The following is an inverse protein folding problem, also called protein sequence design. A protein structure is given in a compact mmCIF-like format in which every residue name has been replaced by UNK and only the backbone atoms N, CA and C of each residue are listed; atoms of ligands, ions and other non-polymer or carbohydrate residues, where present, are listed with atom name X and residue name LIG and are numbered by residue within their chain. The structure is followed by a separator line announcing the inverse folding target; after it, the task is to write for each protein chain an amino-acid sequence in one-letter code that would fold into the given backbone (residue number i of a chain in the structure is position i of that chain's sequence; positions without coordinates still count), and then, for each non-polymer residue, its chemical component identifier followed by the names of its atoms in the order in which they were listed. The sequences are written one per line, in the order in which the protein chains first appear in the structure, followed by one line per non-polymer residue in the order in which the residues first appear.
data_IF_302399379451
#
_entry.id   IF_302399379451
#
_cell.length_a   1.000
_cell.length_b   1.000
_cell.length_c   1.000
_cell.angle_alpha   90.00
_cell.angle_beta   90.00
_cell.angle_gamma   90.00
#
_symmetry.space_group_name_H-M   'P 1'
#
loop_
_entity.id
_entity.type
_entity.pdbx_description
1 polymer ?
#
# COMPACT_ATOMS: atom_id res chain seq x y z
N UNK A 1 9.20 29.82 0.41
CA UNK A 1 7.67 30.19 0.33
C UNK A 1 7.05 29.15 0.96
N UNK A 2 6.10 29.54 2.45
CA UNK A 2 5.04 28.55 2.93
C UNK A 2 4.55 28.33 2.08
N UNK A 3 4.09 26.49 1.95
CA UNK A 3 2.91 25.57 0.62
C UNK A 3 2.07 26.39 1.68
N UNK A 4 0.69 26.71 0.77
CA UNK A 4 -0.58 27.60 1.16
C UNK A 4 -1.52 26.14 0.65
N UNK A 5 -0.90 24.89 0.39
CA UNK A 5 -1.47 23.86 -0.45
C UNK A 5 -1.92 22.87 0.91
N UNK A 6 -3.27 22.57 1.29
CA UNK A 6 -3.82 21.67 2.44
C UNK A 6 -2.94 20.54 2.06
N UNK A 7 -2.64 19.95 0.77
CA UNK A 7 -2.26 18.25 0.84
C UNK A 7 -0.46 18.55 -0.05
N UNK A 8 0.28 18.23 0.07
CA UNK A 8 1.47 17.57 -0.20
C UNK A 8 1.57 16.05 -0.60
N UNK A 9 2.02 16.04 -1.71
CA UNK A 9 2.02 14.67 -2.65
C UNK A 9 3.71 14.30 -2.83
N UNK A 10 4.38 13.79 -1.49
CA UNK A 10 6.47 13.83 -1.58
C UNK A 10 6.43 12.36 -2.54
N UNK A 11 7.43 12.37 -3.69
CA UNK A 11 7.36 11.53 -4.41
C UNK A 11 6.65 11.51 -5.67
N UNK A 12 6.01 12.96 -5.75
CA UNK A 12 5.18 12.96 -7.05
C UNK A 12 5.36 12.37 -8.76
N UNK A 13 6.89 12.69 -8.66
CA UNK A 13 7.51 12.36 -10.17
C UNK A 13 7.63 10.85 -9.95
N UNK A 14 7.15 10.15 -9.63
CA UNK A 14 7.25 8.99 -9.56
C UNK A 14 5.54 8.39 -9.75
N UNK A 15 5.85 6.94 -10.10
CA UNK A 15 4.36 6.19 -10.73
C UNK A 15 2.93 6.56 -10.13
N UNK A 16 2.90 6.35 -8.92
CA UNK A 16 2.12 6.50 -8.29
C UNK A 16 1.51 8.02 -7.39
N UNK A 17 2.65 8.66 -7.63
CA UNK A 17 2.59 9.92 -7.08
C UNK A 17 2.20 10.74 -7.91
N UNK A 18 1.98 10.62 -9.50
CA UNK A 18 1.35 11.36 -10.71
C UNK A 18 0.26 10.75 -10.52
N UNK A 19 -0.41 9.57 -10.25
CA UNK A 19 -1.77 8.98 -10.38
C UNK A 19 -2.54 9.90 -9.27
N UNK A 20 -1.80 9.52 -7.94
CA UNK A 20 -2.33 10.68 -6.91
C UNK A 20 -2.48 11.95 -7.01
N UNK A 21 -1.60 12.88 -7.85
CA UNK A 21 -1.63 14.10 -8.43
C UNK A 21 -3.45 14.37 -9.47
N UNK A 22 -3.24 12.74 -10.57
CA UNK A 22 -4.54 13.15 -11.16
C UNK A 22 -5.61 12.89 -11.09
N UNK A 23 -5.98 12.15 -9.51
CA UNK A 23 -6.84 11.75 -8.92
C UNK A 23 -7.43 12.83 -7.83
N UNK A 24 -6.59 13.44 -6.75
CA UNK A 24 -6.71 14.94 -6.67
C UNK A 24 -7.23 16.45 -7.52
N UNK A 25 -6.55 16.02 -8.73
CA UNK A 25 -7.31 17.21 -9.52
C UNK A 25 -8.72 16.69 -9.84
N UNK A 26 -9.23 15.64 -9.70
CA UNK A 26 -10.48 14.88 -9.85
C UNK A 26 -11.77 15.38 -8.86
N UNK A 27 -11.16 15.40 -7.34
CA UNK A 27 -11.65 15.80 -6.78
C UNK A 27 -11.72 17.31 -6.11
N UNK A 28 -10.98 17.99 -7.22
CA UNK A 28 -10.74 19.30 -7.40
C UNK A 28 -10.15 19.74 -5.57
N UNK A 29 -8.90 18.72 -5.17
CA UNK A 29 -8.04 19.46 -4.26
C UNK A 29 -6.52 19.74 -4.52
N UNK A 30 -6.38 21.05 -4.27
CA UNK A 30 -5.06 21.93 -4.45
C UNK A 30 -3.90 20.79 -3.38
N UNK A 31 -2.96 21.04 -4.16
CA UNK A 31 -1.71 20.31 -3.72
C UNK A 31 -0.12 20.46 -4.15
N UNK A 32 0.43 20.62 -3.11
CA UNK A 32 2.36 20.96 -3.63
C UNK A 32 2.30 19.46 -3.73
N UNK A 33 3.11 19.49 -5.19
CA UNK A 33 4.04 18.27 -5.65
C UNK A 33 5.07 17.91 -5.54
N UNK A 34 5.96 17.13 -4.61
CA UNK A 34 7.34 17.58 -3.78
C UNK A 34 8.61 16.07 -4.39
N UNK A 35 9.36 16.82 -4.52
CA UNK A 35 10.51 15.81 -5.12
C UNK A 35 11.93 16.19 -4.56
N UNK A 36 12.86 15.70 -4.65
CA UNK A 36 14.60 15.95 -4.90
C UNK A 36 14.94 16.59 -6.41
N UNK A 37 14.26 16.74 -7.66
CA UNK A 37 14.45 17.36 -8.78
C UNK A 37 13.36 18.21 -9.20
N UNK A 38 13.17 19.26 -8.78
CA UNK A 38 12.27 20.43 -9.81
C UNK A 38 12.60 19.68 -11.32
N UNK A 39 13.30 19.78 -12.27
CA UNK A 39 13.21 19.69 -13.12
C UNK A 39 12.28 18.38 -13.59
N UNK A 40 12.81 17.43 -13.38
CA UNK A 40 12.18 16.23 -13.57
C UNK A 40 11.02 16.20 -12.58
N UNK A 41 10.86 16.72 -11.82
CA UNK A 41 9.52 17.03 -11.11
C UNK A 41 8.18 17.70 -12.27
N UNK A 42 8.54 18.93 -12.41
CA UNK A 42 7.67 19.81 -13.61
C UNK A 42 7.35 18.80 -14.80
N UNK A 43 8.72 18.21 -15.48
CA UNK A 43 8.08 17.57 -16.66
C UNK A 43 7.40 16.26 -16.72
N UNK A 44 7.40 15.67 -15.56
CA UNK A 44 6.52 14.42 -14.74
C UNK A 44 5.01 14.93 -14.79
N UNK A 45 4.78 16.06 -14.20
CA UNK A 45 3.60 16.49 -14.25
C UNK A 45 3.12 17.18 -15.37
N UNK A 46 3.74 17.54 -16.45
CA UNK A 46 3.09 18.32 -17.16
C UNK A 46 3.13 16.61 -18.19
N UNK A 47 4.18 15.89 -18.44
CA UNK A 47 3.90 15.00 -19.72
C UNK A 47 2.75 13.68 -18.98
N UNK A 48 2.86 13.64 -17.78
CA UNK A 48 2.32 12.38 -17.62
C UNK A 48 1.36 11.98 -16.78
N UNK A 49 0.87 13.17 -16.02
CA UNK A 49 -0.09 13.84 -15.23
C UNK A 49 -1.35 14.25 -16.35
N UNK A 50 -2.48 13.11 -16.05
CA UNK A 50 -3.82 13.34 -16.99
C UNK A 50 -4.61 14.66 -16.57
N UNK A 51 -4.69 15.76 -17.67
CA UNK A 51 -5.45 16.92 -17.02
C UNK A 51 -4.77 17.78 -16.13
N UNK A 52 -3.78 17.38 -16.03
CA UNK A 52 -3.30 17.86 -14.80
C UNK A 52 -3.51 19.84 -14.91
N UNK A 53 -3.60 20.01 -16.48
CA UNK A 53 -3.61 21.96 -16.68
C UNK A 53 -5.01 22.54 -16.14
N UNK A 54 -5.88 21.64 -15.27
CA UNK A 54 -6.61 21.92 -14.68
C UNK A 54 -6.77 21.88 -13.10
N UNK A 55 -5.51 21.25 -12.74
CA UNK A 55 -5.74 21.07 -11.27
C UNK A 55 -4.82 22.63 -10.46
N UNK A 56 -5.43 22.88 -9.30
CA UNK A 56 -4.40 23.84 -8.54
C UNK A 56 -3.28 23.45 -7.69
N UNK A 57 -2.69 23.38 -8.56
CA UNK A 57 -0.95 22.85 -8.05
C UNK A 57 0.51 23.51 -8.08
N UNK A 58 1.33 23.46 -7.57
CA UNK A 58 2.88 23.97 -7.10
C UNK A 58 3.63 22.72 -7.44
N UNK A 59 5.28 23.26 -7.64
CA UNK A 59 6.18 22.10 -7.61
C UNK A 59 7.06 22.84 -7.06
N UNK A 60 7.62 22.09 -5.92
CA UNK A 60 8.96 22.23 -4.61
C UNK A 60 9.47 21.05 -4.71
N UNK A 61 10.82 21.62 -5.03
CA UNK A 61 12.10 20.98 -4.33
C UNK A 61 12.11 20.71 -3.16
N UNK A 62 13.03 19.53 -2.80
CA UNK A 62 12.88 19.03 -1.28
C UNK A 62 14.40 19.01 -1.26
N UNK A 63 14.82 18.75 -0.04
CA UNK A 63 15.81 17.64 0.81
C UNK A 63 15.03 16.82 1.17
N UNK A 64 15.38 15.38 1.87
CA UNK A 64 15.29 14.21 2.57
C UNK A 64 15.67 14.69 3.79
N UNK A 65 15.73 15.19 4.10
CA UNK A 65 15.44 15.42 6.18
C UNK A 65 14.59 16.12 7.19
N UNK A 66 14.59 15.41 7.97
CA UNK A 66 13.52 16.25 8.83
C UNK A 66 13.37 17.55 9.14
N UNK A 67 13.80 18.44 9.12
CA UNK A 67 13.95 19.57 9.28
C UNK A 67 13.41 20.53 7.54
N UNK A 68 14.17 20.35 6.64
CA UNK A 68 13.23 20.46 5.62
C UNK A 68 11.86 20.04 5.04
N UNK A 69 11.74 18.76 5.22
CA UNK A 69 10.53 18.38 4.96
C UNK A 69 9.34 18.95 6.10
N UNK A 70 9.89 19.07 7.59
CA UNK A 70 8.88 19.97 8.34
C UNK A 70 8.09 21.16 7.87
N UNK A 71 9.26 21.84 7.24
CA UNK A 71 9.01 23.19 6.39
C UNK A 71 8.06 23.36 5.24
N UNK A 72 8.55 22.09 4.87
CA UNK A 72 7.57 22.16 3.70
C UNK A 72 6.05 21.91 4.17
N UNK A 73 5.82 20.86 4.86
CA UNK A 73 4.51 20.29 5.03
C UNK A 73 3.99 21.36 6.30
N UNK A 74 4.76 22.13 7.17
CA UNK A 74 3.77 23.22 7.71
C UNK A 74 2.88 24.09 7.25
N UNK A 75 1.46 23.76 7.45
CA UNK A 75 0.56 24.37 7.10
C UNK A 75 -0.36 23.51 6.29
N UNK A 76 -0.02 22.34 5.99
CA UNK A 76 -0.86 21.35 5.37
C UNK A 76 -1.44 20.31 6.27
N UNK A 77 -2.56 20.04 5.69
CA UNK A 77 -3.20 19.27 6.64
C UNK A 77 -2.66 17.57 6.53
N UNK A 78 -2.78 17.16 5.16
CA UNK A 78 -2.18 15.65 5.16
C UNK A 78 -0.82 15.73 4.16
N UNK A 79 -0.27 14.91 4.13
CA UNK A 79 1.25 14.37 3.52
C UNK A 79 1.12 13.01 2.94
N UNK A 80 0.68 12.72 1.42
CA UNK A 80 1.03 11.73 0.83
C UNK A 80 2.01 11.11 0.56
N UNK A 81 2.76 10.23 0.86
CA UNK A 81 4.22 9.41 1.04
C UNK A 81 4.13 8.51 -0.24
N UNK A 82 4.73 8.65 -1.33
CA UNK A 82 5.23 7.38 -2.49
C UNK A 82 6.83 7.56 -2.62
N UNK A 83 7.44 8.12 -1.62
CA UNK A 83 8.54 7.66 -1.48
C UNK A 83 9.42 6.12 -0.54
N UNK A 84 9.56 5.20 -1.14
CA UNK A 84 10.22 4.03 -0.52
C UNK A 84 11.44 3.44 -1.43
N UNK A 85 11.56 2.71 -0.60
CA UNK A 85 11.48 1.74 0.61
C UNK A 85 10.88 2.31 2.35
N UNK A 86 10.17 2.06 2.14
CA UNK A 86 9.62 2.51 3.68
C UNK A 86 10.47 2.28 5.03
N UNK A 87 10.91 1.41 4.91
CA UNK A 87 11.76 0.93 5.93
C UNK A 87 12.53 1.77 6.03
N UNK A 88 13.42 2.26 4.99
CA UNK A 88 14.57 3.21 4.71
C UNK A 88 14.48 4.56 4.90
N UNK A 89 13.40 5.24 4.36
CA UNK A 89 12.90 6.64 3.87
C UNK A 89 11.69 6.87 4.48
N UNK A 90 11.05 6.05 5.26
CA UNK A 90 9.22 6.06 5.92
C UNK A 90 9.92 7.24 7.12
N UNK A 91 10.87 6.70 7.98
CA UNK A 91 11.10 7.54 9.12
C UNK A 91 11.08 8.88 9.48
N UNK A 92 11.60 9.73 8.20
CA UNK A 92 12.45 11.02 8.27
C UNK A 92 10.53 11.93 7.75
N UNK A 93 9.99 11.10 6.75
CA UNK A 93 8.38 11.90 6.44
C UNK A 93 7.64 11.61 7.56
N UNK A 94 7.21 10.60 8.35
CA UNK A 94 6.49 10.63 9.33
C UNK A 94 6.68 11.55 10.43
N UNK A 95 7.95 11.47 11.01
CA UNK A 95 8.55 12.17 11.85
C UNK A 95 8.18 13.73 11.06
N UNK A 96 8.58 14.06 9.97
CA UNK A 96 8.14 15.23 9.73
C UNK A 96 6.78 16.16 9.75
N UNK A 97 6.22 14.59 9.21
CA UNK A 97 4.57 14.90 9.12
C UNK A 97 3.88 15.33 10.32
N UNK A 98 4.44 14.48 11.32
CA UNK A 98 3.81 14.68 13.45
C UNK A 98 4.70 16.07 13.33
N UNK A 99 5.81 16.71 13.28
CA UNK A 99 6.09 17.77 13.44
C UNK A 99 5.45 19.20 12.98
N UNK A 100 4.68 19.01 11.52
CA UNK A 100 4.19 20.05 10.80
C UNK A 100 2.66 20.36 11.30
N UNK A 101 1.95 18.95 12.11
CA UNK A 101 1.09 18.77 12.65
C UNK A 101 0.02 18.05 11.28
N UNK A 102 0.60 17.18 10.41
CA UNK A 102 -0.18 16.88 9.23
C UNK A 102 -0.20 15.62 9.33
N UNK A 103 -1.55 14.85 8.88
CA UNK A 103 -2.04 13.47 8.19
C UNK A 103 -1.11 12.91 7.70
N UNK A 104 -0.47 11.22 7.74
CA UNK A 104 0.13 10.96 7.37
C UNK A 104 -0.18 9.85 6.61
N UNK A 105 -0.33 9.79 5.57
CA UNK A 105 -0.47 7.86 4.38
C UNK A 105 0.79 8.26 3.48
N UNK A 106 0.68 6.77 3.35
CA UNK A 106 1.52 6.29 2.32
C UNK A 106 1.19 4.83 1.43
N UNK A 107 1.85 4.20 0.70
CA UNK A 107 1.55 3.27 -0.23
C UNK A 107 2.34 2.00 -0.18
N UNK A 108 3.09 2.01 1.21
CA UNK A 108 4.15 0.70 1.32
C UNK A 108 3.63 -0.91 1.68
N UNK A 109 4.21 -1.75 1.27
CA UNK A 109 3.80 -2.82 1.19
C UNK A 109 4.55 -3.60 2.47
N UNK A 110 5.34 -3.23 2.99
CA UNK A 110 6.40 -3.79 4.37
C UNK A 110 5.57 -3.69 5.54
N UNK A 111 5.58 -5.27 5.93
CA UNK A 111 4.97 -5.14 7.02
C UNK A 111 5.81 -4.98 8.23
N UNK A 112 7.39 -4.67 8.61
CA UNK A 112 8.13 -4.37 9.74
C UNK A 112 8.21 -2.89 9.65
N UNK A 113 7.65 -2.10 8.09
CA UNK A 113 7.74 -0.45 8.29
C UNK A 113 6.43 -0.36 9.20
N UNK A 114 5.30 -1.33 8.78
CA UNK A 114 3.90 -0.73 9.40
C UNK A 114 4.38 -0.96 11.09
N UNK A 115 4.75 -2.39 11.43
CA UNK A 115 5.02 -2.81 12.57
C UNK A 115 6.22 -1.38 13.77
N UNK A 116 6.89 -0.98 12.79
CA UNK A 116 7.72 -0.18 13.12
C UNK A 116 7.26 1.54 13.55
N UNK A 117 6.12 1.77 12.30
CA UNK A 117 5.39 2.40 13.07
C UNK A 117 4.22 2.67 13.88
N UNK A 118 3.85 1.35 14.16
CA UNK A 118 2.88 1.32 15.64
C UNK A 118 3.97 1.40 16.74
N UNK A 119 5.11 0.32 16.85
CA UNK A 119 5.92 1.01 17.77
C UNK A 119 6.12 1.90 18.30
N UNK A 120 6.77 3.22 17.06
CA UNK A 120 7.12 4.10 17.39
C UNK A 120 6.60 5.22 17.35
N UNK A 121 5.52 5.64 16.22
CA UNK A 121 4.51 6.33 16.33
C UNK A 121 3.40 6.50 16.51
N UNK A 122 2.59 5.56 16.50
CA UNK A 122 1.13 4.91 17.02
C UNK A 122 0.93 6.22 18.31
N UNK A 123 1.41 6.28 19.56
CA UNK A 123 1.14 7.11 20.42
C UNK A 123 1.50 8.27 20.30
N UNK A 124 2.13 8.87 19.69
CA UNK A 124 2.57 9.77 19.29
C UNK A 124 1.67 10.86 18.31
N UNK A 125 1.15 10.01 17.38
CA UNK A 125 -0.19 10.16 16.38
C UNK A 125 -1.61 10.31 17.10
N UNK A 126 -1.41 9.29 18.38
CA UNK A 126 -3.05 9.55 18.55
C UNK A 126 -2.57 10.86 19.67
N UNK A 127 -1.92 11.10 20.50
CA UNK A 127 -1.80 12.43 21.44
C UNK A 127 -2.11 13.66 20.81
N UNK A 128 -1.39 13.62 19.64
CA UNK A 128 -1.46 15.13 18.36
C UNK A 128 -2.86 14.75 18.14
N UNK A 129 -4.06 13.86 17.70
CA UNK A 129 -4.97 13.74 17.34
C UNK A 129 -5.26 13.42 15.86
N UNK A 130 -4.27 13.31 15.31
CA UNK A 130 -3.37 12.95 14.19
C UNK A 130 -3.98 11.51 13.31
N UNK A 131 -4.08 11.10 12.26
CA UNK A 131 -4.28 10.04 11.33
C UNK A 131 -2.69 9.56 11.23
N UNK A 132 -2.43 8.33 11.02
CA UNK A 132 -0.96 7.66 11.02
C UNK A 132 -1.07 6.54 9.73
N UNK A 133 -1.78 6.39 8.80
CA UNK A 133 -2.21 5.53 7.82
C UNK A 133 -1.07 4.47 6.66
N UNK A 134 0.03 3.91 7.36
CA UNK A 134 0.81 3.82 6.32
C UNK A 134 -0.11 2.25 5.43
N UNK A 135 0.29 2.28 4.54
CA UNK A 135 -0.06 1.27 3.29
C UNK A 135 -1.61 1.03 2.60
N UNK A 136 -2.17 2.55 2.59
CA UNK A 136 -3.16 2.91 1.65
C UNK A 136 -2.89 2.53 0.25
N UNK A 137 -3.37 1.23 -0.35
CA UNK A 137 -2.81 0.84 -1.77
C UNK A 137 -3.99 -0.20 -1.68
N UNK A 138 -3.84 -0.58 -2.97
CA UNK A 138 -5.03 -1.60 -3.36
C UNK A 138 -4.63 -3.26 -2.63
N UNK A 139 -3.39 -3.39 -2.72
CA UNK A 139 -2.87 -4.63 -2.30
C UNK A 139 -3.02 -5.13 -1.14
N UNK A 140 -3.69 -4.04 -0.15
CA UNK A 140 -4.14 -4.62 1.59
C UNK A 140 -5.70 -3.68 1.18
N UNK A 141 -5.85 -2.42 0.91
CA UNK A 141 -6.98 -1.78 1.42
C UNK A 141 -8.10 -3.02 0.50
N UNK A 142 -7.98 -3.18 -0.60
CA UNK A 142 -9.27 -4.17 -1.46
C UNK A 142 -9.39 -5.41 -0.51
N UNK A 143 -8.18 -5.67 -0.08
CA UNK A 143 -8.24 -7.38 0.64
C UNK A 143 -8.82 -7.18 2.11
N UNK A 144 -8.82 -5.95 2.39
CA UNK A 144 -9.37 -5.52 4.24
C UNK A 144 -10.31 -4.88 3.67
N UNK A 145 -11.24 -4.21 2.28
CA UNK A 145 -12.37 -4.37 2.56
C UNK A 145 -13.04 -5.50 2.08
N UNK A 146 -12.56 -6.37 1.74
CA UNK A 146 -13.08 -7.93 1.83
C UNK A 146 -13.57 -8.73 3.36
N UNK A 147 -12.33 -8.27 3.30
CA UNK A 147 -12.14 -9.25 4.99
C UNK A 147 -13.02 -8.50 6.12
N UNK A 148 -13.40 -6.95 6.02
CA UNK A 148 -14.06 -6.16 6.53
C UNK A 148 -15.70 -6.98 6.46
N UNK A 149 -16.15 -7.24 4.77
CA UNK A 149 -17.42 -7.78 4.64
C UNK A 149 -17.78 -8.62 5.12
N UNK A 150 -16.79 -9.79 5.10
CA UNK A 150 -16.75 -10.98 5.94
C UNK A 150 -17.36 -11.08 7.29
N UNK A 151 -16.66 -9.79 7.98
CA UNK A 151 -16.73 -10.11 9.41
C UNK A 151 -17.99 -9.10 10.12
N UNK A 152 -18.85 -8.60 9.05
CA UNK A 152 -19.81 -8.39 9.16
C UNK A 152 -21.00 -9.65 9.45
N UNK A 153 -20.76 -10.92 9.13
CA UNK A 153 -21.34 -11.73 10.06
C UNK A 153 -20.64 -12.15 10.88
N UNK A 154 -21.11 -12.11 12.13
CA UNK A 154 -21.12 -12.27 13.48
C UNK A 154 -20.47 -13.73 13.97
N UNK A 155 -19.41 -13.89 14.87
CA UNK A 155 -18.70 -14.93 15.03
C UNK A 155 -17.78 -15.61 14.39
N UNK A 156 -17.46 -14.95 12.77
CA UNK A 156 -16.44 -15.44 12.65
C UNK A 156 -14.37 -14.99 13.25
N UNK A 157 -13.49 -15.64 13.41
CA UNK A 157 -12.40 -15.08 13.88
C UNK A 157 -11.32 -15.26 13.00
N UNK A 158 -11.34 -15.83 12.16
CA UNK A 158 -10.14 -16.33 11.52
C UNK A 158 -10.35 -16.52 10.03
N UNK A 159 -9.33 -15.30 9.69
CA UNK A 159 -9.23 -14.52 7.70
C UNK A 159 -8.26 -15.43 6.87
N UNK A 160 -8.50 -15.94 6.07
CA UNK A 160 -7.49 -16.66 5.25
C UNK A 160 -7.68 -15.97 3.76
N UNK A 161 -6.90 -14.59 3.44
CA UNK A 161 -6.86 -13.68 2.66
C UNK A 161 -5.99 -14.05 1.36
N UNK A 162 -6.64 -14.08 -0.15
CA UNK A 162 -5.98 -14.28 -1.34
C UNK A 162 -6.02 -13.13 -2.32
N UNK A 163 -4.42 -11.78 -2.32
CA UNK A 163 -4.68 -10.92 -3.00
C UNK A 163 -3.32 -11.20 -4.57
N UNK A 164 -4.76 -11.14 -5.78
CA UNK A 164 -3.66 -11.17 -7.01
C UNK A 164 -4.07 -9.97 -7.70
N UNK A 165 -2.81 -9.29 -8.92
CA UNK A 165 -2.92 -8.44 -9.84
C UNK A 165 -2.36 -9.11 -10.98
N UNK A 166 -2.77 -8.73 -12.22
CA UNK A 166 -2.06 -8.43 -13.58
C UNK A 166 -1.42 -6.91 -13.97
N UNK A 167 -0.34 -6.96 -14.20
CA UNK A 167 0.56 -6.48 -14.57
C UNK A 167 2.18 -6.19 -14.13
N UNK A 168 2.56 -5.37 -14.65
CA UNK A 168 4.62 -5.61 -14.20
C UNK A 168 4.90 -4.31 -12.85
N UNK A 169 5.65 -5.00 -12.05
CA UNK A 169 5.67 -3.72 -11.02
C UNK A 169 6.32 -2.82 -11.47
N UNK A 170 6.23 -1.60 -10.60
CA UNK A 170 7.48 -0.45 -10.77
C UNK A 170 8.48 -1.11 -10.15
N UNK A 171 9.32 0.24 -10.99
CA UNK A 171 11.26 0.27 -10.08
C UNK A 171 10.96 0.35 -8.85
N UNK A 172 10.27 1.11 -8.04
CA UNK A 172 9.81 1.45 -6.33
C UNK A 172 9.48 -0.06 -5.73
N UNK A 173 8.38 -0.41 -6.54
CA UNK A 173 7.72 -2.11 -6.19
C UNK A 173 8.68 -3.12 -6.17
N UNK A 174 9.70 -3.64 -7.12
CA UNK A 174 10.44 -4.18 -7.66
C UNK A 174 11.89 -4.15 -6.56
N UNK A 175 12.31 -2.90 -6.21
CA UNK A 175 13.40 -2.88 -5.08
C UNK A 175 12.43 -3.56 -3.82
N UNK A 176 10.85 -3.33 -3.70
CA UNK A 176 10.18 -3.47 -1.98
C UNK A 176 9.81 -4.93 -2.25
N UNK A 177 9.89 -5.80 -3.25
CA UNK A 177 9.63 -6.90 -3.29
C UNK A 177 11.07 -7.50 -3.08
N UNK A 178 12.44 -7.04 -3.67
CA UNK A 178 13.48 -7.53 -3.20
C UNK A 178 13.98 -7.63 -1.96
N UNK A 179 13.75 -6.13 -1.50
CA UNK A 179 13.84 -6.17 -0.38
C UNK A 179 13.21 -7.20 1.10
N UNK A 180 11.68 -7.01 0.68
CA UNK A 180 11.16 -7.45 1.48
C UNK A 180 11.42 -9.28 1.51
N UNK A 181 11.17 -9.66 0.59
CA UNK A 181 11.84 -11.31 0.22
C UNK A 181 12.99 -11.79 0.62
N UNK A 182 13.70 -10.75 0.30
CA UNK A 182 15.47 -11.24 0.78
C UNK A 182 15.91 -11.17 1.85
N UNK A 183 15.02 -10.08 2.78
CA UNK A 183 15.53 -9.47 4.07
C UNK A 183 14.33 -9.15 5.39
N UNK A 184 13.19 -9.04 4.98
CA UNK A 184 12.23 -9.17 5.65
C UNK A 184 11.46 -10.36 6.26
N UNK A 185 11.36 -10.27 7.17
CA UNK A 185 10.40 -11.41 8.21
C UNK A 185 9.39 -11.43 7.92
N UNK A 186 8.41 -12.40 7.27
CA UNK A 186 6.76 -12.15 7.04
C UNK A 186 6.41 -13.16 8.06
N UNK A 187 4.71 -12.20 8.71
CA UNK A 187 4.28 -12.85 9.69
C UNK A 187 2.79 -12.70 9.10
N UNK A 188 2.26 -14.22 10.05
CA UNK A 188 0.65 -14.27 10.06
C UNK A 188 0.38 -14.12 11.50
N UNK A 189 -1.56 -14.15 11.67
CA UNK A 189 -1.44 -14.26 13.06
C UNK A 189 -2.08 -15.25 12.86
N UNK A 190 -1.76 -16.04 14.57
CA UNK A 190 -2.19 -17.26 14.82
C UNK A 190 -2.21 -16.74 16.67
N UNK A 191 -3.94 -17.03 17.14
CA UNK A 191 -4.31 -16.92 18.42
C UNK A 191 -3.50 -15.40 18.98
N UNK A 192 -4.02 -14.33 18.04
CA UNK A 192 -3.61 -13.11 17.92
C UNK A 192 -2.18 -12.94 18.29
N UNK A 193 -1.08 -13.84 17.98
CA UNK A 193 -0.10 -13.22 18.08
C UNK A 193 1.18 -13.52 16.63
N UNK A 194 1.65 -13.08 16.44
CA UNK A 194 2.46 -12.62 15.00
C UNK A 194 3.24 -13.82 15.37
N UNK A 195 2.95 -14.43 14.13
CA UNK A 195 4.00 -16.05 13.87
C UNK A 195 4.43 -15.74 12.54
N UNK A 196 5.80 -16.34 12.15
CA UNK A 196 6.81 -16.31 11.01
C UNK A 196 6.11 -17.08 10.03
N UNK A 197 6.43 -16.96 9.00
CA UNK A 197 5.86 -17.99 7.80
C UNK A 197 7.67 -18.59 7.64
N UNK A 198 7.48 -19.57 7.52
CA UNK A 198 8.45 -21.18 7.14
C UNK A 198 9.49 -19.95 5.78
N UNK A 199 10.36 -19.39 5.75
CA UNK A 199 11.48 -19.01 4.72
C UNK A 199 11.52 -20.02 3.92
N UNK A 200 11.38 -21.54 3.99
CA UNK A 200 11.82 -22.21 2.88
C UNK A 200 10.46 -22.36 2.25
N UNK A 201 9.41 -22.06 2.63
CA UNK A 201 7.83 -22.65 2.15
C UNK A 201 7.72 -22.82 0.92
N UNK A 202 8.18 -21.75 -0.19
CA UNK A 202 8.65 -21.24 -1.24
C UNK A 202 6.93 -21.52 -2.02
N UNK A 203 6.74 -21.45 -3.40
CA UNK A 203 5.61 -21.09 -3.65
C UNK A 203 4.45 -22.68 -3.08
N UNK A 204 2.66 -21.25 -2.86
CA UNK A 204 2.07 -21.81 -2.98
C UNK A 204 0.90 -22.05 -3.79
N UNK A 205 0.68 -23.03 -4.15
CA UNK A 205 -0.68 -23.18 -5.24
C UNK A 205 -2.42 -22.89 -4.43
N UNK A 206 -2.50 -21.74 -5.04
CA UNK A 206 -3.87 -21.28 -4.34
C UNK A 206 -5.26 -21.50 -5.76
N UNK A 207 -6.41 -21.42 -5.38
CA UNK A 207 -7.50 -21.38 -5.80
C UNK A 207 -7.70 -20.22 -6.16
N UNK A 208 -7.99 -19.76 -7.28
CA UNK A 208 -8.49 -17.93 -7.71
C UNK A 208 -9.58 -18.28 -8.22
N UNK A 209 -11.13 -17.87 -7.50
CA UNK A 209 -12.20 -17.60 -7.64
C UNK A 209 -12.42 -17.15 -9.30
N UNK A 210 -13.09 -18.16 -10.08
CA UNK A 210 -13.77 -17.50 -11.77
C UNK A 210 -12.20 -18.26 -12.48
N UNK A 211 -11.34 -18.78 -11.98
CA UNK A 211 -10.36 -19.66 -12.71
C UNK A 211 -10.55 -21.18 -12.70
N UNK A 212 -9.69 -21.76 -13.90
CA UNK A 212 -9.99 -23.51 -13.64
C UNK A 212 -8.89 -23.65 -13.38
N UNK A 213 -7.21 -22.93 -13.80
CA UNK A 213 -5.88 -23.12 -13.40
C UNK A 213 -6.02 -22.21 -11.99
N UNK A 214 -4.90 -23.13 -11.38
CA UNK A 214 -4.42 -22.58 -10.08
C UNK A 214 -2.98 -21.63 -10.23
N UNK A 215 -2.87 -20.81 -9.70
CA UNK A 215 -2.37 -19.56 -9.12
C UNK A 215 -1.03 -19.77 -8.54
N UNK A 216 0.09 -19.26 -8.80
CA UNK A 216 0.93 -19.35 -7.36
C UNK A 216 1.21 -18.17 -6.61
N UNK A 217 1.69 -18.33 -5.64
CA UNK A 217 1.22 -17.70 -4.21
C UNK A 217 2.27 -17.33 -3.29
N UNK A 218 2.96 -16.01 -2.86
CA UNK A 218 4.11 -16.11 -1.71
C UNK A 218 3.55 -15.36 -0.67
N UNK A 219 3.71 -15.49 0.41
CA UNK A 219 3.60 -14.66 1.63
C UNK A 219 4.15 -13.51 1.41
N UNK A 220 4.35 -12.23 0.92
CA UNK A 220 5.23 -11.43 0.35
C UNK A 220 5.06 -10.53 1.44
N UNK A 221 5.42 -10.42 2.43
CA UNK A 221 5.59 -9.78 4.16
C UNK A 221 4.03 -9.94 4.77
N UNK A 222 3.97 -11.44 4.43
CA UNK A 222 2.47 -11.85 5.32
C UNK A 222 1.28 -10.52 4.12
N UNK A 223 1.63 -9.92 3.11
CA UNK A 223 0.82 -8.49 3.13
C UNK A 223 0.51 -7.82 4.48
N UNK A 224 0.34 -6.86 3.92
CA UNK A 224 -0.24 -5.84 5.80
C UNK A 224 -1.37 -6.10 6.46
N UNK A 225 -1.99 -6.88 5.96
CA UNK A 225 -3.71 -7.39 6.57
C UNK A 225 -3.15 -8.02 8.12
N UNK A 226 -2.35 -9.20 8.31
CA UNK A 226 -1.81 -9.59 9.67
C UNK A 226 -1.61 -8.02 10.86
N UNK A 227 -1.48 -6.94 10.48
CA UNK A 227 -0.96 -5.93 11.12
C UNK A 227 -2.00 -5.39 11.75
N UNK A 228 -3.24 -5.52 10.46
CA UNK A 228 -4.30 -4.53 10.70
C UNK A 228 -5.43 -5.33 11.30
N UNK A 229 -5.22 -6.46 11.91
CA UNK A 229 -6.05 -7.01 12.39
C UNK A 229 -5.63 -7.71 13.78
N UNK A 230 -4.21 -7.56 14.16
CA UNK A 230 -3.63 -7.97 15.35
C UNK A 230 -4.08 -6.87 16.86
N UNK A 231 -4.96 -5.84 16.26
CA UNK A 231 -5.96 -5.25 17.62
C UNK A 231 -7.72 -5.91 16.74
N UNK A 232 -7.76 -6.02 16.48
CA UNK A 232 -9.41 -6.51 15.81
C UNK A 232 -9.69 -7.53 16.78
N UNK A 233 -10.34 -6.88 18.24
CA UNK A 233 -11.13 -7.85 18.89
C UNK A 233 -11.98 -9.39 18.14
N UNK A 234 -12.33 -8.78 17.11
CA UNK A 234 -13.08 -9.88 16.76
C UNK A 234 -11.96 -10.91 15.74
N UNK A 235 -10.83 -10.79 15.70
CA UNK A 235 -10.09 -11.66 14.21
C UNK A 235 -8.74 -12.18 15.64
N UNK A 236 -8.70 -13.33 15.63
CA UNK A 236 -7.61 -14.15 16.43
C UNK A 236 -6.74 -14.64 14.99
N UNK A 237 -7.05 -15.26 14.29
CA UNK A 237 -6.31 -15.55 12.76
C UNK A 237 -6.18 -14.79 11.71
N UNK A 238 -5.40 -14.48 11.25
CA UNK A 238 -5.41 -13.85 9.93
C UNK A 238 -3.84 -13.94 9.50
N UNK A 239 -4.58 -15.00 7.59
CA UNK A 239 -3.10 -15.35 7.05
C UNK A 239 -3.46 -15.25 5.97
N UNK A 240 -2.08 -14.41 5.05
CA UNK A 240 -2.54 -13.75 3.68
C UNK A 240 -1.59 -14.25 2.76
N UNK A 241 -1.67 -13.93 1.67
CA UNK A 241 -0.62 -14.31 0.69
C UNK A 241 -1.16 -14.10 -0.56
N UNK A 242 -0.02 -13.24 -1.44
CA UNK A 242 -0.64 -12.40 -2.71
C UNK A 242 0.39 -13.60 -4.02
N UNK A 243 -0.46 -12.90 -5.16
CA UNK A 243 0.42 -13.77 -6.55
C UNK A 243 0.33 -13.16 -7.79
N UNK A 244 0.68 -12.91 -8.61
CA UNK A 244 0.61 -12.24 -10.13
C UNK A 244 -0.35 -13.50 -10.91
N UNK A 245 -1.15 -12.88 -11.33
CA UNK A 245 -1.60 -13.88 -12.71
C UNK A 245 -0.80 -14.29 -13.67
N UNK A 246 0.75 -13.59 -14.02
CA UNK A 246 1.12 -14.27 -14.71
C UNK A 246 2.47 -15.46 -14.57
N UNK A 247 1.74 -16.65 -14.74
CA UNK A 247 2.66 -17.74 -13.74
C UNK A 247 4.07 -17.75 -14.10
N UNK A 248 4.66 -17.97 -15.41
CA UNK A 248 5.96 -17.61 -15.74
C UNK A 248 6.95 -16.52 -15.14
N UNK A 249 5.85 -14.92 -14.51
CA UNK A 249 6.86 -14.35 -13.69
C UNK A 249 6.78 -14.61 -12.48
N UNK A 250 5.32 -15.42 -11.44
CA UNK A 250 5.37 -16.41 -10.41
C UNK A 250 6.55 -16.90 -9.78
N UNK A 251 6.84 -18.27 -11.09
CA UNK A 251 7.78 -19.18 -11.26
C UNK A 251 9.17 -18.38 -10.73
N UNK A 252 9.79 -17.15 -11.51
CA UNK A 252 11.19 -16.60 -11.59
C UNK A 252 11.33 -16.21 -10.02
N UNK A 253 10.07 -15.76 -9.28
CA UNK A 253 10.38 -15.08 -8.57
C UNK A 253 10.95 -15.26 -7.42
N UNK A 254 11.26 -16.98 -6.64
CA UNK A 254 12.21 -17.60 -5.75
C UNK A 254 13.47 -17.31 -6.37
N UNK A 255 13.39 -17.48 -7.66
CA UNK A 255 15.04 -17.99 -8.52
C UNK A 255 15.52 -16.27 -8.23
N UNK A 256 15.02 -15.51 -8.48
CA UNK A 256 15.54 -13.88 -8.87
C UNK A 256 16.03 -13.49 -6.81
N UNK A 257 14.93 -13.73 -5.88
CA UNK A 257 15.09 -13.82 -4.78
C UNK A 257 16.55 -14.73 -4.40
N UNK A 258 16.47 -15.63 -4.65
CA UNK A 258 17.95 -16.54 -4.13
C UNK A 258 19.03 -16.30 -4.88
N UNK A 259 19.05 -16.21 -5.72
CA UNK A 259 20.15 -15.25 -7.02
C UNK A 259 20.51 -13.75 -5.80
N UNK A 260 19.52 -13.36 -5.47
CA UNK A 260 20.06 -11.68 -5.30
C UNK A 260 20.87 -12.05 -3.46
N UNK A 261 20.51 -13.15 -2.77
CA UNK A 261 20.18 -13.59 -1.29
C UNK A 261 21.54 -14.09 -1.45
N UNK A 262 22.28 -14.81 -2.67
CA UNK A 262 23.46 -15.99 -2.66
C UNK A 262 25.13 -14.77 -2.78
N UNK A 263 24.09 -13.89 -3.92
CA UNK A 263 24.92 -12.67 -4.40
C UNK A 263 25.55 -11.60 -2.99
N UNK A 264 24.43 -11.38 -2.06
CA UNK A 264 24.65 -10.32 -1.27
C UNK A 264 25.08 -11.06 0.34
N UNK A 265 25.24 -12.11 0.51
CA UNK A 265 25.07 -12.73 1.59
C UNK A 265 26.39 -12.40 2.37
N UNK A 266 27.87 -12.18 2.09
CA UNK A 266 28.73 -11.94 2.54
C UNK A 266 29.01 -10.52 2.94
N UNK A 267 27.68 -9.15 2.22
CA UNK A 267 28.05 -8.51 2.39
C UNK A 267 27.76 -7.72 3.85
N UNK A 268 27.79 -6.22 4.08
CA UNK A 268 27.45 -5.70 5.34
C UNK A 268 26.21 -5.03 4.82
N UNK A 269 25.03 -4.68 6.31
CA UNK A 269 23.99 -4.76 5.84
C UNK A 269 24.18 -3.11 4.87
N UNK A 270 24.72 -2.34 5.01
CA UNK A 270 24.70 -1.18 3.80
C UNK A 270 24.75 -1.54 2.59
N UNK A 271 26.35 -2.40 2.01
CA UNK A 271 26.46 -2.81 0.90
C UNK A 271 25.18 -3.50 0.41
N UNK A 272 25.44 -4.55 1.16
CA UNK A 272 23.84 -5.56 0.64
C UNK A 272 22.10 -4.40 0.43
N UNK A 273 22.13 -3.70 0.65
CA UNK A 273 20.80 -2.58 0.53
C UNK A 273 21.14 -2.09 -0.96
N UNK A 274 22.51 -1.79 -0.99
CA UNK A 274 23.28 -0.96 -1.90
C UNK A 274 22.94 -2.19 -3.53
N UNK A 275 22.98 -3.18 -3.46
CA UNK A 275 23.66 -4.38 -4.32
C UNK A 275 22.07 -4.83 -4.56
N UNK A 276 21.16 -4.83 -3.57
CA UNK A 276 19.76 -5.20 -3.81
C UNK A 276 18.90 -4.07 -4.73
N UNK A 277 19.38 -2.83 -4.11
CA UNK A 277 18.72 -1.47 -5.01
C UNK A 277 19.41 -1.45 -6.66
N UNK A 278 20.44 -2.41 -6.56
CA UNK A 278 20.93 -2.40 -7.92
C UNK A 278 20.35 -3.77 -8.31
N UNK A 279 20.21 -4.65 -8.27
CA UNK A 279 19.54 -5.87 -8.99
C UNK A 279 17.90 -5.95 -9.23
N UNK A 280 17.44 -4.82 -8.40
CA UNK A 280 15.82 -4.31 -8.69
C UNK A 280 15.91 -3.62 -10.11
N UNK A 281 17.05 -2.64 -10.01
CA UNK A 281 17.30 -1.79 -11.19
C UNK A 281 17.60 -2.34 -12.55
N UNK A 282 17.99 -3.84 -12.28
CA UNK A 282 17.90 -4.75 -13.46
C UNK A 282 16.75 -5.69 -14.09
N UNK A 283 15.85 -5.83 -13.03
CA UNK A 283 14.78 -6.76 -13.40
C UNK A 283 14.00 -5.51 -13.82
N UNK A 284 13.99 -4.39 -13.39
CA UNK A 284 12.92 -3.35 -13.49
C UNK A 284 13.71 -2.04 -13.69
N UNK A 285 14.01 -1.87 -14.98
CA UNK A 285 14.71 -0.10 -15.06
C UNK A 285 13.62 0.91 -15.85
N UNK A 286 12.68 0.63 -16.19
CA UNK A 286 11.58 1.34 -16.83
C UNK A 286 10.06 1.31 -16.33
N UNK A 287 9.35 2.68 -16.08
CA UNK A 287 8.43 2.72 -15.58
C UNK A 287 7.14 1.68 -16.88
N UNK A 288 6.53 1.07 -16.29
CA UNK A 288 5.64 0.68 -16.78
C UNK A 288 4.17 1.61 -17.28
N UNK A 289 3.42 1.06 -18.52
CA UNK A 289 2.88 2.20 -19.22
C UNK A 289 1.31 2.45 -18.15
N UNK A 290 1.03 3.09 -18.60
CA UNK A 290 -0.31 3.76 -17.80
C UNK A 290 -1.30 2.18 -18.08
N UNK A 291 -2.07 2.05 -16.82
CA UNK A 291 -2.97 0.71 -16.57
C UNK A 291 -4.20 0.93 -17.63
N UNK A 292 -4.48 -0.32 -18.24
CA UNK A 292 -4.90 -0.66 -19.34
C UNK A 292 -6.40 -1.33 -18.29
N UNK A 293 -7.34 -0.90 -17.99
CA UNK A 293 -8.79 -2.13 -17.26
C UNK A 293 -8.82 -2.97 -17.80
N UNK A 294 -8.45 -3.82 -19.47
CA UNK A 294 -8.65 -4.90 -20.41
C UNK A 294 -7.67 -5.69 -19.75
N UNK A 295 -6.42 -5.52 -19.50
CA UNK A 295 -4.76 -6.02 -19.24
C UNK A 295 -4.71 -6.21 -17.57
N UNK A 296 -4.78 -4.91 -16.99
CA UNK A 296 -4.63 -4.78 -15.38
C UNK A 296 -5.81 -5.16 -14.70
N UNK A 297 -5.69 -6.49 -15.04
CA UNK A 297 -7.01 -6.95 -13.61
C UNK A 297 -6.39 -7.59 -12.38
N UNK A 298 -7.41 -7.44 -11.28
CA UNK A 298 -7.08 -7.56 -10.08
C UNK A 298 -7.79 -8.53 -9.34
N UNK A 299 -7.68 -9.41 -8.25
CA UNK A 299 -9.04 -10.16 -7.61
C UNK A 299 -8.23 -10.28 -6.06
N UNK A 300 -9.47 -9.97 -5.49
CA UNK A 300 -9.22 -10.22 -3.72
C UNK A 300 -10.29 -11.20 -3.19
N UNK A 301 -9.90 -12.03 -2.17
CA UNK A 301 -10.60 -12.94 -1.88
C UNK A 301 -10.45 -13.39 -0.77
N UNK A 302 -11.68 -13.65 0.32
CA UNK A 302 -11.04 -13.65 1.77
C UNK A 302 -12.27 -14.64 2.05
N UNK A 303 -11.70 -15.82 2.61
CA UNK A 303 -12.71 -16.56 3.24
C UNK A 303 -12.36 -16.59 4.46
N UNK A 304 -13.49 -15.86 5.30
CA UNK A 304 -13.76 -15.92 7.08
C UNK A 304 -14.51 -17.00 7.82
N UNK A 305 -13.92 -17.66 8.56
CA UNK A 305 -14.07 -18.81 9.23
C UNK A 305 -14.12 -18.65 10.45
N UNK A 306 -15.23 -18.89 11.64
CA UNK A 306 -15.19 -19.20 13.20
C UNK A 306 -15.65 -20.76 13.70
N UNK A 307 -15.95 -21.10 14.84
CA UNK A 307 -16.18 -22.36 15.20
C UNK A 307 -17.52 -23.16 14.27
N UNK A 308 -18.68 -21.97 13.79
CA UNK A 308 -19.61 -22.51 13.22
C UNK A 308 -19.99 -22.01 11.92
N UNK A 309 -19.81 -21.09 11.79
CA UNK A 309 -19.83 -20.18 10.20
C UNK A 309 -18.43 -19.88 9.61
N UNK A 310 -18.84 -19.54 8.20
CA UNK A 310 -17.95 -19.38 7.31
C UNK A 310 -18.45 -18.33 6.45
N UNK A 311 -17.98 -17.26 5.93
CA UNK A 311 -18.04 -16.48 5.25
C UNK A 311 -17.22 -16.27 3.70
N UNK A 312 -17.41 -15.97 2.51
CA UNK A 312 -16.25 -15.89 1.54
C UNK A 312 -16.61 -14.78 0.50
N UNK A 313 -16.10 -13.50 0.87
CA UNK A 313 -16.24 -12.42 -0.19
C UNK A 313 -15.08 -12.56 -1.63
N UNK A 314 -15.36 -12.17 -2.09
CA UNK A 314 -14.76 -11.91 -3.75
C UNK A 314 -15.27 -10.28 -4.21
N UNK A 315 -13.53 -9.92 -4.31
CA UNK A 315 -13.80 -8.62 -5.29
C UNK A 315 -13.33 -8.73 -6.46
N UNK A 316 -13.89 -8.84 -7.83
CA UNK A 316 -13.03 -8.53 -9.11
C UNK A 316 -12.75 -7.26 -9.22
N UNK A 317 -10.94 -6.83 -9.24
CA UNK A 317 -10.98 -5.54 -9.81
C UNK A 317 -10.15 -5.35 -11.41
N UNK A 318 -9.53 -3.92 -11.20
CA UNK A 318 -8.56 -3.91 -12.39
C UNK A 318 -7.37 -2.49 -12.03
N UNK A 319 -6.43 -2.28 -12.99
CA UNK A 319 -5.28 -1.27 -13.04
C UNK A 319 -5.26 -0.97 -10.79
N UNK A 320 -4.61 -1.45 -10.70
CA UNK A 320 -3.90 -1.66 -9.26
C UNK A 320 -3.18 -0.69 -8.53
N UNK A 321 -2.60 0.51 -9.53
CA UNK A 321 -1.73 1.59 -9.10
C UNK A 321 -2.87 3.28 -9.35
N UNK A 322 -3.84 2.68 -10.23
CA UNK A 322 -5.08 3.71 -9.92
C UNK A 322 -5.95 3.57 -9.11
N UNK A 323 -6.44 2.41 -8.36
CA UNK A 323 -6.69 1.75 -7.12
C UNK A 323 -6.30 2.85 -6.18
N UNK A 324 -5.10 2.65 -6.09
CA UNK A 324 -3.81 3.15 -4.77
C UNK A 324 -3.94 4.39 -5.03
N UNK A 325 -3.93 5.15 -5.66
CA UNK A 325 -3.45 6.08 -6.73
C UNK A 325 -5.17 7.24 -6.04
N UNK A 326 -5.73 6.66 -6.32
CA UNK A 326 -7.58 7.07 -6.01
C UNK A 326 -7.90 6.86 -4.47
N UNK A 327 -7.67 5.69 -3.68
CA UNK A 327 -7.48 5.80 -2.29
C UNK A 327 -6.62 7.22 -1.49
N UNK A 328 -5.42 7.12 -2.06
CA UNK A 328 -4.54 7.87 -1.16
C UNK A 328 -5.34 9.73 -1.45
N UNK A 329 -5.76 10.03 -3.22
CA UNK A 329 -6.77 11.08 -3.00
C UNK A 329 -7.79 11.28 -2.36
N UNK A 330 -8.82 9.99 -2.21
CA UNK A 330 -9.68 9.92 -1.62
C UNK A 330 -9.67 10.53 -0.06
N UNK A 331 -8.28 9.58 0.85
CA UNK A 331 -7.73 9.86 2.09
C UNK A 331 -7.85 11.24 2.45
N UNK A 332 -7.25 11.90 1.46
CA UNK A 332 -6.61 13.76 1.30
C UNK A 332 -8.19 14.05 1.59
N UNK A 333 -8.56 14.18 0.28
CA UNK A 333 -9.99 14.62 0.15
C UNK A 333 -10.97 14.28 1.49
N UNK A 334 -11.55 13.50 2.32
CA UNK A 334 -12.08 13.17 3.23
C UNK A 334 -11.67 13.67 4.82
N UNK A 335 -10.34 14.03 4.80
CA UNK A 335 -9.59 14.31 5.46
C UNK A 335 -9.59 16.26 6.05
N UNK A 336 -10.13 16.87 4.90
CA UNK A 336 -10.21 18.42 4.28
C UNK A 336 -11.41 18.66 4.55
N UNK A 337 -12.43 17.31 4.57
CA UNK A 337 -13.67 17.75 5.18
C UNK A 337 -14.14 17.70 6.51
N UNK A 338 -13.81 16.40 6.97
CA UNK A 338 -13.98 15.33 8.39
C UNK A 338 -12.73 14.64 9.25
N UNK A 339 -13.09 14.50 10.55
CA UNK A 339 -12.11 13.65 11.25
C UNK A 339 -12.09 12.56 10.66
N UNK A 340 -10.90 11.85 10.89
CA UNK A 340 -10.74 10.17 10.71
C UNK A 340 -11.41 9.73 12.06
N UNK A 341 -11.86 8.60 11.21
CA UNK A 341 -12.74 7.41 12.12
C UNK A 341 -11.82 7.11 13.42
N UNK A 342 -10.86 6.90 13.19
CA UNK A 342 -9.50 6.42 14.38
C UNK A 342 -8.07 7.43 13.90
N UNK A 343 -7.47 7.66 14.97
CA UNK A 343 -6.71 8.19 15.34
C UNK A 343 -5.26 7.54 15.57
N UNK A 344 -4.22 7.88 15.61
CA UNK A 344 -2.93 7.12 15.38
C UNK A 344 -2.43 6.19 14.37
N UNK A 345 -1.96 4.89 14.40
CA UNK A 345 -2.02 3.69 13.38
C UNK A 345 -3.47 3.36 13.43
N UNK A 346 -3.92 3.17 12.09
CA UNK A 346 -4.97 2.76 11.48
C UNK A 346 -4.70 2.59 10.30
N UNK A 347 -5.19 1.38 9.58
CA UNK A 347 -5.82 1.05 8.08
C UNK A 347 -6.74 1.66 7.78
N UNK A 348 -6.61 2.23 6.02
CA UNK A 348 -7.46 2.78 5.51
C UNK A 348 -9.33 2.32 5.94
N UNK A 349 -9.56 1.36 5.92
CA UNK A 349 -11.19 0.98 5.99
C UNK A 349 -10.84 1.35 7.74
N UNK A 350 -10.29 1.30 9.31
CA UNK A 350 -10.40 1.97 9.98
C UNK A 350 -10.48 3.10 10.11
N UNK A 351 -9.88 4.09 8.96
CA UNK A 351 -10.04 5.61 9.29
C UNK A 351 -10.93 6.24 8.61
N UNK A 352 -11.15 5.30 7.42
CA UNK A 352 -12.67 6.47 6.60
C UNK A 352 -13.88 5.51 6.21
N UNK A 353 -13.60 4.03 6.74
CA UNK A 353 -14.44 2.70 6.59
C UNK A 353 -15.03 2.26 5.69
N UNK A 354 -14.83 0.66 5.76
CA UNK A 354 -14.67 -0.19 4.61
C UNK A 354 -15.83 0.15 3.16
N UNK A 355 -16.92 0.43 3.52
CA UNK A 355 -18.03 0.34 2.84
C UNK A 355 -18.11 1.51 1.66
N UNK A 356 -17.23 3.27 2.40
CA UNK A 356 -17.22 3.40 1.91
C UNK A 356 -15.70 3.56 0.89
N UNK A 357 -14.77 3.11 1.29
CA UNK A 357 -13.28 2.96 0.13
C UNK A 357 -14.31 1.97 -0.79
N UNK A 358 -15.07 1.54 -0.76
CA UNK A 358 -15.83 0.31 -1.79
C UNK A 358 -16.78 1.16 -2.61
N UNK A 359 -17.19 1.89 -1.95
CA UNK A 359 -18.03 2.87 -2.76
C UNK A 359 -17.62 4.18 -3.71
N UNK A 360 -15.86 4.37 -3.18
CA UNK A 360 -15.44 5.31 -3.69
C UNK A 360 -14.60 4.24 -5.29
N UNK A 361 -13.90 3.25 -5.04
CA UNK A 361 -13.67 2.50 -5.97
C UNK A 361 -14.43 1.86 -7.21
N UNK A 362 -15.79 1.62 -6.49
CA UNK A 362 -16.83 1.16 -7.41
C UNK A 362 -16.85 2.80 -8.50
N UNK A 363 -17.55 3.72 -7.95
CA UNK A 363 -17.50 4.89 -8.17
C UNK A 363 -16.42 5.27 -9.96
N UNK A 364 -15.60 5.16 -9.40
CA UNK A 364 -14.53 5.33 -10.46
C UNK A 364 -14.30 3.55 -11.39
N UNK A 365 -15.41 3.25 -11.42
CA UNK A 365 -15.07 1.58 -11.60
C UNK A 365 -14.16 0.68 -11.80
N UNK A 366 -13.35 1.14 -10.83
CA UNK A 366 -11.67 0.23 -10.82
C UNK A 366 -12.32 -1.36 -9.70
N UNK A 367 -13.48 -1.55 -9.19
CA UNK A 367 -13.49 -2.57 -8.41
C UNK A 367 -15.34 -3.06 -8.57
N UNK A 368 -16.10 -4.66 -9.00
CA UNK A 368 -16.88 -4.75 -9.17
C UNK A 368 -17.63 -4.63 -7.89
N UNK A 369 -19.08 -4.81 -7.47
CA UNK A 369 -19.56 -5.46 -6.27
C UNK A 369 -19.35 -6.20 -5.57
N UNK A 370 -19.06 -6.26 -4.70
CA UNK A 370 -18.47 -7.53 -3.88
C UNK A 370 -19.39 -8.65 -3.92
N UNK A 371 -18.93 -9.88 -4.28
CA UNK A 371 -19.39 -11.05 -4.17
C UNK A 371 -19.49 -11.85 -2.77
N UNK A 372 -20.66 -11.54 -2.29
CA UNK A 372 -20.85 -12.46 -0.62
C UNK A 372 -21.54 -14.00 -0.91
N UNK A 373 -20.98 -14.74 0.05
CA UNK A 373 -21.48 -16.07 0.52
C UNK A 373 -21.22 -16.39 1.33
N UNK A 374 -22.09 -16.54 2.30
CA UNK A 374 -22.18 -16.92 3.62
C UNK A 374 -23.04 -18.08 4.08
N UNK A 375 -22.23 -19.19 4.96
CA UNK A 375 -22.89 -20.23 4.95
C UNK A 375 -22.90 -20.14 6.88
N UNK A 376 -24.33 -20.41 7.14
CA UNK A 376 -25.12 -20.68 8.66
C UNK A 376 -25.32 -21.70 9.46
#
# INVERSE_FOLDING_TARGET
MMSNKPVVVYGASGYTGRLICEYLREYNVPFTAAGRDEGKLTASMEKNVAGIETADYEVVQVDHDVDSLTELFRGSSVVLNTVGPFIKFGDTVVQASLNAGAHYSDTNGEQDWMIHCDDTFHNQYADAGLLLAPGIAHMYTTGEIAAQIALETPGLDTLDIAVFWGGSPTIASTRTILVNAAGGDAFYLEQNEYTSFDPMQGLVPLVVPGQHELAQSLPWGGTSHPVWFKRDPRVANCKAQGGVFNAALMNNVPVIVADALEATKDMSPEDRADALDAVAAQVMNSMPPRENPRVNKSLDSVHASGPLGRAHVVIHGNSNYKQTGLLQAYAAYSLLQQPPRRVGLASGCQAFGHRELEGVLRTFGLISEPIVTVHR
#
